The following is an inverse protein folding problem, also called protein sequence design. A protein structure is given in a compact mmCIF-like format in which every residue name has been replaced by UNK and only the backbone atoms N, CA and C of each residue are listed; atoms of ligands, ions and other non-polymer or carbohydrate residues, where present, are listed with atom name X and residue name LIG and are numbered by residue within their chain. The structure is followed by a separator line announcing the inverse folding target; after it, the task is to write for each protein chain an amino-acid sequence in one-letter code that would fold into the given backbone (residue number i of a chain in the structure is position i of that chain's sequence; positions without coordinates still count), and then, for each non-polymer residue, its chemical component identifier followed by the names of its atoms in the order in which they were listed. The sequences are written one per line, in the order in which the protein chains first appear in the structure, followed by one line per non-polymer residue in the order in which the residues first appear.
data_IF_766346390461
#
_entry.id   IF_766346390461
#
_cell.length_a   1.000
_cell.length_b   1.000
_cell.length_c   1.000
_cell.angle_alpha   90.00
_cell.angle_beta   90.00
_cell.angle_gamma   90.00
#
_symmetry.space_group_name_H-M   'P 1'
#
loop_
_entity.id
_entity.type
_entity.pdbx_description
1 polymer ?
#
# COMPACT_ATOMS: atom_id res chain seq x y z
N UNK A 1 0.36 -6.30 16.48
CA UNK A 1 -0.26 -7.44 16.20
C UNK A 1 -1.16 -6.25 14.89
N UNK A 2 -1.52 -5.44 15.05
CA UNK A 2 -2.17 -4.20 14.32
C UNK A 2 -1.31 -3.30 13.13
N UNK A 3 0.00 -3.44 13.26
CA UNK A 3 1.47 -3.33 12.19
C UNK A 3 1.28 -4.21 10.94
N UNK A 4 0.91 -5.47 11.58
CA UNK A 4 0.79 -6.65 10.86
C UNK A 4 -0.60 -6.46 10.22
N UNK A 5 -1.41 -6.51 10.61
CA UNK A 5 -3.16 -6.05 9.81
C UNK A 5 -2.68 -5.23 8.65
N UNK A 6 -1.91 -4.27 8.89
CA UNK A 6 -1.83 -2.84 8.29
C UNK A 6 -1.12 -3.52 7.06
N UNK A 7 -0.14 -4.11 7.22
CA UNK A 7 1.01 -4.50 6.37
C UNK A 7 0.03 -5.46 5.55
N UNK A 8 -0.28 -6.06 6.13
CA UNK A 8 -1.34 -7.52 5.16
C UNK A 8 -2.21 -7.21 4.41
N UNK A 9 -3.29 -5.85 4.75
CA UNK A 9 -4.12 -5.47 4.15
C UNK A 9 -3.49 -4.67 2.89
N UNK A 10 -2.15 -3.98 3.13
CA UNK A 10 -1.42 -3.18 2.35
C UNK A 10 -1.04 -3.85 1.00
N UNK A 11 -0.49 -4.96 1.24
CA UNK A 11 -0.21 -6.18 0.58
C UNK A 11 -1.23 -7.23 -0.22
N UNK A 12 -2.45 -7.02 0.18
CA UNK A 12 -3.73 -7.77 -0.59
C UNK A 12 -4.17 -7.00 -1.46
N UNK A 13 -3.84 -5.48 -1.00
CA UNK A 13 -4.11 -4.76 -2.22
C UNK A 13 -3.62 -4.37 -3.06
N UNK A 14 -1.84 -4.47 -3.14
CA UNK A 14 -0.96 -4.63 -4.19
C UNK A 14 -1.11 -5.77 -5.25
N UNK A 15 -1.69 -7.00 -4.71
CA UNK A 15 -1.27 -8.03 -5.67
C UNK A 15 -2.57 -7.66 -6.70
N UNK A 16 -3.71 -6.73 -6.52
CA UNK A 16 -4.44 -6.54 -7.61
C UNK A 16 -3.60 -5.48 -8.65
N UNK A 17 -2.28 -5.02 -8.43
CA UNK A 17 -1.67 -4.01 -9.64
C UNK A 17 -1.49 -5.25 -10.63
N UNK A 18 -1.36 -6.06 -10.87
CA UNK A 18 -0.99 -6.91 -11.83
C UNK A 18 -2.18 -7.19 -12.81
N UNK A 19 -3.02 -6.05 -12.63
CA UNK A 19 -4.05 -5.88 -13.91
C UNK A 19 -3.77 -4.30 -13.92
N UNK A 20 -3.25 -3.99 -13.93
CA UNK A 20 -2.47 -2.44 -14.67
C UNK A 20 -1.00 -2.38 -14.97
N UNK A 21 -1.01 -1.86 -16.09
CA UNK A 21 0.00 -2.17 -16.77
C UNK A 21 1.13 -1.46 -16.26
N UNK A 22 2.39 -2.45 -16.18
CA UNK A 22 3.32 -1.70 -15.03
C UNK A 22 4.03 -0.66 -15.73
N UNK A 23 3.47 0.28 -15.15
CA UNK A 23 4.78 1.72 -14.92
C UNK A 23 4.83 2.11 -13.56
N UNK A 24 5.14 1.19 -13.19
CA UNK A 24 5.74 1.71 -11.60
C UNK A 24 6.99 2.22 -11.74
N UNK A 25 7.25 3.26 -10.73
CA UNK A 25 8.60 3.69 -10.30
C UNK A 25 9.31 2.32 -9.04
N UNK A 26 10.49 1.88 -10.06
CA UNK A 26 10.84 0.77 -9.47
C UNK A 26 9.80 -0.75 -9.34
N UNK A 27 9.36 -0.51 -10.81
CA UNK A 27 8.40 -2.11 -11.39
C UNK A 27 7.46 -2.36 -9.52
N UNK A 28 7.19 -3.61 -9.70
CA UNK A 28 6.32 -4.06 -9.19
C UNK A 28 7.02 -4.41 -7.67
N UNK A 29 8.24 -3.95 -7.48
CA UNK A 29 9.31 -3.99 -6.45
C UNK A 29 8.78 -2.80 -5.42
N UNK A 30 8.66 -1.62 -6.44
CA UNK A 30 9.00 -0.30 -5.95
C UNK A 30 7.36 -0.25 -5.45
N UNK A 31 6.18 -0.27 -5.84
CA UNK A 31 5.04 -0.02 -6.46
C UNK A 31 4.81 -1.35 -4.38
N UNK A 32 5.37 -2.65 -4.44
CA UNK A 32 5.20 -3.36 -2.99
C UNK A 32 5.92 -2.24 -1.94
N UNK A 33 6.75 -2.11 -2.08
CA UNK A 33 7.28 -0.86 -1.21
C UNK A 33 6.66 0.32 -0.90
N UNK A 34 6.20 1.10 -1.58
CA UNK A 34 5.04 2.27 -1.19
C UNK A 34 3.93 1.75 -1.05
N UNK A 35 3.52 0.96 -1.59
CA UNK A 35 2.05 0.43 -0.91
C UNK A 35 1.80 -0.23 0.37
N UNK A 36 2.40 -0.90 0.95
CA UNK A 36 3.30 -1.19 2.48
C UNK A 36 3.58 0.17 3.30
N UNK A 37 4.53 0.70 2.70
CA UNK A 37 4.59 2.48 3.58
C UNK A 37 3.45 2.89 3.86
N UNK A 38 3.08 3.14 2.79
CA UNK A 38 1.83 3.86 3.12
C UNK A 38 0.33 3.14 3.36
N UNK A 39 0.13 1.99 3.67
CA UNK A 39 -0.80 1.15 4.60
C UNK A 39 -0.33 1.52 5.99
N UNK A 40 1.15 1.23 6.43
CA UNK A 40 0.89 1.43 7.42
C UNK A 40 1.25 2.64 7.83
N UNK A 41 1.71 3.90 7.35
CA UNK A 41 1.23 5.26 7.57
C UNK A 41 -0.33 6.17 7.70
N UNK A 42 -0.94 5.52 7.18
CA UNK A 42 -2.43 5.28 7.18
C UNK A 42 -3.18 5.11 8.45
N UNK A 43 -3.14 3.46 8.45
CA UNK A 43 -3.35 3.20 10.11
C UNK A 43 -2.86 3.09 11.49
N UNK A 44 -1.22 3.69 11.45
CA UNK A 44 -1.02 5.07 12.11
C UNK A 44 -1.56 6.10 12.49
N UNK A 45 -1.69 6.59 11.52
CA UNK A 45 -2.40 8.11 11.46
C UNK A 45 -4.07 7.64 12.30
N UNK A 46 -4.89 6.54 11.44
CA UNK A 46 -6.14 7.06 12.25
C UNK A 46 -6.08 6.25 13.75
N UNK A 47 -5.01 5.57 13.86
CA UNK A 47 -4.51 4.66 15.55
C UNK A 47 -4.35 5.77 16.12
N UNK A 48 -3.93 6.95 15.88
CA UNK A 48 -3.50 8.48 16.70
C UNK A 48 -1.98 8.23 16.74
N UNK A 49 -1.40 7.70 16.48
CA UNK A 49 0.24 7.19 16.33
C UNK A 49 0.64 6.43 17.28
N UNK A 50 -0.44 5.33 17.74
CA UNK A 50 -0.10 4.09 18.33
C UNK A 50 -0.77 3.13 17.66
N UNK A 51 -0.01 1.57 18.06
CA UNK A 51 -0.07 0.64 17.44
C UNK A 51 -0.74 -0.66 17.88
N UNK A 52 -2.18 -0.54 17.69
CA UNK A 52 -3.26 -2.29 18.37
C UNK A 52 -2.52 -2.97 18.80
N UNK A 53 -2.85 -3.52 20.09
CA UNK A 53 -2.73 -4.57 20.70
C UNK A 53 -3.39 -6.02 19.71
N UNK A 54 -3.46 -6.56 20.56
CA UNK A 54 -3.91 -8.16 19.90
C UNK A 54 -5.78 -8.78 20.48
N UNK A 55 -5.89 -7.63 21.50
CA UNK A 55 -7.11 -7.62 21.66
C UNK A 55 -7.84 -6.25 21.42
N UNK A 56 -7.70 -5.20 20.58
CA UNK A 56 -8.17 -4.53 19.76
C UNK A 56 -7.98 -4.51 18.50
N UNK A 57 -8.14 -5.51 18.01
CA UNK A 57 -8.06 -5.49 16.40
C UNK A 57 -9.78 -5.91 16.10
N UNK A 58 -9.71 -4.92 15.47
CA UNK A 58 -11.31 -5.52 14.63
C UNK A 58 -11.37 -4.99 13.05
N UNK A 59 -12.20 -5.51 12.14
CA UNK A 59 -11.81 -4.78 10.81
C UNK A 59 -11.45 -4.09 10.44
N UNK A 60 -12.15 -2.40 10.83
CA UNK A 60 -11.73 -1.32 11.26
C UNK A 60 -10.50 -1.06 10.93
N UNK A 61 -9.68 -1.67 11.93
CA UNK A 61 -7.94 -1.54 12.01
C UNK A 61 -7.62 -2.01 10.85
N UNK A 62 -7.97 -2.92 10.20
CA UNK A 62 -7.16 -3.49 8.96
C UNK A 62 -7.88 -2.56 7.79
N UNK A 63 -8.73 -2.16 7.73
CA UNK A 63 -9.38 -0.97 6.51
C UNK A 63 -9.01 0.01 6.66
N UNK A 64 -8.35 0.69 7.63
CA UNK A 64 -7.84 2.12 8.28
C UNK A 64 -6.64 1.94 6.94
N UNK A 65 -5.86 0.78 6.49
CA UNK A 65 -4.59 0.70 5.76
C UNK A 65 -4.67 1.26 4.22
N UNK A 66 -6.57 0.95 3.82
CA UNK A 66 -6.26 1.00 2.62
C UNK A 66 -6.27 2.51 2.22
N UNK A 67 -6.60 3.66 2.38
CA UNK A 67 -6.43 4.74 1.72
C UNK A 67 -4.73 5.06 1.55
N UNK A 68 -3.88 5.02 2.46
CA UNK A 68 -2.50 5.02 2.15
C UNK A 68 -2.02 4.36 1.27
N UNK A 69 -2.50 3.05 1.07
CA UNK A 69 -1.77 1.59 0.14
C UNK A 69 -2.57 2.39 -1.22
N UNK A 70 -3.62 2.65 -1.15
CA UNK A 70 -3.76 3.20 -2.55
C UNK A 70 -3.15 4.31 -3.46
N UNK A 71 -2.77 5.69 -2.05
CA UNK A 71 -2.03 6.88 -2.31
C UNK A 71 -0.53 5.97 -2.82
N UNK A 72 0.19 4.90 -1.97
CA UNK A 72 1.21 4.78 -2.32
C UNK A 72 1.42 3.83 -3.38
N UNK A 73 0.60 3.47 -3.82
CA UNK A 73 0.16 2.43 -5.37
C UNK A 73 0.14 3.87 -6.18
N UNK A 74 -0.39 4.77 -6.09
CA UNK A 74 -1.05 5.78 -7.26
C UNK A 74 0.26 6.40 -7.30
N UNK A 75 1.44 6.78 -6.08
CA UNK A 75 2.70 7.78 -5.99
C UNK A 75 3.35 6.78 -6.91
N UNK A 76 3.73 5.54 -6.98
CA UNK A 76 4.77 4.49 -7.71
C UNK A 76 4.13 4.68 -8.97
N UNK A 77 2.83 4.55 -9.23
CA UNK A 77 2.66 4.44 -10.92
C UNK A 77 3.19 6.19 -11.24
N UNK A 78 2.42 7.38 -10.91
CA UNK A 78 2.56 8.66 -11.29
C UNK A 78 3.99 8.87 -11.86
N UNK A 79 4.94 8.66 -10.58
CA UNK A 79 6.22 8.76 -10.73
C UNK A 79 6.88 7.90 -12.11
N UNK A 80 6.69 6.99 -12.12
CA UNK A 80 6.90 5.93 -13.02
C UNK A 80 6.39 6.32 -14.78
N UNK A 81 5.04 6.52 -14.66
CA UNK A 81 4.66 7.57 -15.65
C UNK A 81 5.44 8.61 -16.44
N UNK A 82 5.61 9.84 -15.12
CA UNK A 82 6.52 10.81 -15.36
C UNK A 82 7.73 10.83 -15.86
N UNK A 83 8.34 9.63 -15.31
CA UNK A 83 9.77 9.22 -16.06
C UNK A 83 9.60 8.55 -17.03
N UNK A 84 8.74 8.20 -17.78
CA UNK A 84 8.86 7.52 -19.19
C UNK A 84 8.47 6.37 -18.98
N UNK A 85 8.67 5.62 -18.15
CA UNK A 85 8.50 4.02 -17.69
C UNK A 85 7.46 3.88 -19.29
N UNK A 86 8.01 3.00 -20.12
CA UNK A 86 7.08 1.96 -21.04
C UNK A 86 6.32 0.79 -19.92
N UNK A 87 5.16 0.99 -20.72
CA UNK A 87 4.06 0.10 -20.61
C UNK A 87 4.14 -1.34 -20.57
N UNK A 88 4.50 -1.88 -19.89
CA UNK A 88 4.72 -3.65 -19.61
C UNK A 88 3.66 -4.18 -20.06
N UNK A 89 3.41 -4.92 -20.46
CA UNK A 89 2.07 -5.73 -20.61
C UNK A 89 3.03 -7.33 -19.92
N UNK A 90 3.19 -7.51 -18.80
CA UNK A 90 2.87 -9.07 -18.00
C UNK A 90 2.38 -9.87 -19.11
#
# INVERSE_FOLDING_TARGET
MGLLAWAMMGIAIWHFAIFIPDRFWGGIVGSFVLATIGAILSGLIVAGFSIPGSGDIEITTALAAIPGTLIGLGAAYLVGVRRGNPALHL
#
